data_IF_232697534895
#
_entry.id   IF_232697534895
#
_cell.length_a   1.000
_cell.length_b   1.000
_cell.length_c   1.000
_cell.angle_alpha   90.00
_cell.angle_beta   90.00
_cell.angle_gamma   90.00
#
_symmetry.space_group_name_H-M   'P 1'
#
loop_
_entity.id
_entity.type
_entity.pdbx_description
1 polymer ?
#
# COMPACT_ATOMS: atom_id res chain seq x y z
N UNK A 1 30.27 8.21 -2.52
CA UNK A 1 30.02 6.72 -2.91
C UNK A 1 28.68 6.74 -3.96
N UNK A 2 28.67 6.69 -5.05
CA UNK A 2 27.34 6.25 -6.13
C UNK A 2 26.93 4.87 -5.95
N UNK A 3 26.16 4.84 -5.72
CA UNK A 3 24.69 3.85 -5.45
C UNK A 3 25.25 3.69 -6.76
N UNK A 4 25.15 2.29 -7.01
CA UNK A 4 24.90 0.90 -7.89
C UNK A 4 23.86 2.12 -9.10
N UNK A 5 23.63 1.62 -10.25
CA UNK A 5 22.52 2.01 -10.96
C UNK A 5 22.36 0.52 -11.04
N UNK A 6 21.08 0.08 -10.04
CA UNK A 6 20.23 -1.28 -10.70
C UNK A 6 19.27 -1.19 -11.54
N UNK A 7 19.81 -1.59 -13.20
CA UNK A 7 19.37 -1.20 -14.47
C UNK A 7 19.19 -2.28 -15.32
N UNK A 8 19.76 -3.44 -15.17
CA UNK A 8 19.07 -4.53 -15.55
C UNK A 8 17.74 -5.12 -15.65
N UNK A 9 16.97 -5.50 -16.25
CA UNK A 9 15.69 -5.84 -16.28
C UNK A 9 15.67 -7.70 -15.78
N UNK A 10 16.75 -8.20 -16.01
CA UNK A 10 16.97 -8.92 -15.18
C UNK A 10 17.25 -9.04 -13.91
N UNK A 11 17.81 -8.03 -13.29
CA UNK A 11 18.46 -7.71 -11.54
C UNK A 11 16.91 -7.35 -10.87
N UNK A 12 15.87 -6.57 -11.83
CA UNK A 12 14.69 -6.13 -11.06
C UNK A 12 13.83 -7.78 -11.12
N UNK A 13 14.03 -8.50 -12.28
CA UNK A 13 13.47 -9.72 -12.02
C UNK A 13 13.94 -10.92 -11.04
N UNK A 14 15.22 -10.89 -11.10
CA UNK A 14 16.04 -11.55 -9.82
C UNK A 14 15.01 -11.19 -8.70
N UNK A 15 15.31 -9.72 -7.83
CA UNK A 15 14.53 -9.36 -6.85
C UNK A 15 13.04 -9.64 -6.70
N UNK A 16 12.53 -9.62 -7.80
CA UNK A 16 10.75 -10.08 -7.61
C UNK A 16 10.60 -11.23 -7.43
N UNK A 17 11.62 -12.25 -8.06
CA UNK A 17 11.10 -13.37 -7.71
C UNK A 17 12.11 -14.21 -5.82
N UNK A 18 12.87 -13.29 -5.85
CA UNK A 18 13.72 -13.21 -4.08
C UNK A 18 12.44 -13.29 -3.06
N UNK A 19 11.51 -11.60 -3.51
CA UNK A 19 10.74 -11.09 -2.46
C UNK A 19 9.61 -11.88 -2.56
N UNK A 20 9.05 -12.57 -3.77
CA UNK A 20 8.00 -13.63 -4.00
C UNK A 20 8.38 -14.97 -3.26
N UNK A 21 9.66 -15.65 -3.33
CA UNK A 21 9.96 -16.52 -2.76
C UNK A 21 9.77 -16.50 -1.28
N UNK A 22 10.35 -15.22 -0.93
CA UNK A 22 10.76 -14.88 0.40
C UNK A 22 9.08 -14.94 1.27
N UNK A 23 8.27 -14.09 0.72
CA UNK A 23 6.42 -14.09 1.08
C UNK A 23 5.56 -15.40 1.32
N UNK A 24 6.02 -16.63 0.30
CA UNK A 24 6.29 -17.67 0.12
C UNK A 24 6.32 -18.66 1.25
N UNK A 25 7.41 -18.48 1.50
CA UNK A 25 8.33 -18.94 2.95
C UNK A 25 7.13 -18.37 4.11
N UNK A 26 7.52 -17.14 4.14
CA UNK A 26 6.87 -17.22 5.27
C UNK A 26 5.16 -17.31 5.37
N UNK A 27 4.46 -17.08 4.35
CA UNK A 27 3.50 -17.84 4.07
C UNK A 27 3.00 -19.60 4.39
N UNK A 28 4.11 -20.42 3.87
CA UNK A 28 3.91 -21.64 4.22
C UNK A 28 4.36 -22.06 5.92
N UNK A 29 5.02 -20.99 6.46
CA UNK A 29 5.40 -21.21 7.64
C UNK A 29 4.80 -20.60 8.78
N UNK A 30 4.32 -19.77 8.65
CA UNK A 30 3.69 -18.73 9.62
C UNK A 30 1.46 -18.87 8.91
N UNK A 31 1.33 -19.39 7.77
CA UNK A 31 0.23 -19.18 7.74
C UNK A 31 -0.79 -18.04 7.57
N UNK A 32 -1.77 -17.55 7.98
CA UNK A 32 -2.07 -15.97 8.21
C UNK A 32 -1.38 -15.45 9.29
N UNK A 33 -0.41 -15.81 10.12
CA UNK A 33 0.55 -14.93 10.93
C UNK A 33 1.25 -14.16 9.96
N UNK A 34 1.71 -14.79 8.65
CA UNK A 34 3.06 -13.56 7.69
C UNK A 34 1.87 -12.29 7.42
N UNK A 35 0.60 -12.35 7.38
CA UNK A 35 0.24 -11.30 6.55
C UNK A 35 0.23 -10.06 7.67
N UNK A 36 -0.05 -10.46 9.38
CA UNK A 36 0.20 -9.84 10.20
C UNK A 36 1.79 -9.31 10.51
N UNK A 37 2.66 -9.89 10.26
CA UNK A 37 3.96 -9.57 10.30
C UNK A 37 4.43 -8.62 9.06
N UNK A 38 4.03 -9.08 7.74
CA UNK A 38 4.34 -8.16 7.28
C UNK A 38 3.24 -6.88 7.09
N UNK A 39 2.28 -6.70 7.18
CA UNK A 39 1.87 -5.14 7.25
C UNK A 39 2.69 -4.79 8.23
N UNK A 40 2.89 -5.20 9.81
CA UNK A 40 3.25 -4.22 10.89
C UNK A 40 5.29 -4.22 10.49
N UNK A 41 5.69 -4.74 9.75
CA UNK A 41 7.24 -4.46 8.80
C UNK A 41 6.52 -3.16 8.07
N UNK A 42 6.23 -3.23 6.98
CA UNK A 42 5.64 -2.01 6.12
C UNK A 42 5.35 -0.94 7.13
N UNK A 43 4.35 -1.24 7.49
CA UNK A 43 4.34 0.25 8.79
C UNK A 43 5.18 0.64 9.44
N UNK A 44 6.14 -0.27 9.76
CA UNK A 44 7.03 0.40 10.55
C UNK A 44 8.47 1.07 9.82
N UNK A 45 8.42 0.95 8.33
CA UNK A 45 9.32 1.30 7.20
C UNK A 45 8.31 2.64 6.98
N UNK A 46 7.07 2.29 6.84
CA UNK A 46 6.10 3.77 6.45
C UNK A 46 6.56 4.95 7.75
N UNK A 47 6.24 4.50 8.89
CA UNK A 47 6.58 5.45 9.98
C UNK A 47 7.84 5.83 10.09
N UNK A 48 8.96 5.25 9.93
CA UNK A 48 10.62 5.45 9.98
C UNK A 48 10.80 6.44 8.92
N UNK A 49 10.45 6.36 7.83
CA UNK A 49 10.31 7.25 7.09
C UNK A 49 10.53 9.04 7.47
N UNK A 50 11.44 9.17 6.86
CA UNK A 50 11.35 11.20 7.58
C UNK A 50 10.86 11.51 6.86
N UNK A 51 9.29 11.83 6.94
CA UNK A 51 8.81 13.25 6.01
C UNK A 51 8.95 14.59 6.39
N UNK A 52 9.11 15.79 5.93
CA UNK A 52 8.79 17.13 6.15
C UNK A 52 7.34 17.59 5.78
N UNK A 53 6.86 17.05 5.24
CA UNK A 53 5.72 17.12 4.57
C UNK A 53 4.25 16.84 5.45
N UNK A 54 3.48 17.78 5.85
CA UNK A 54 2.52 17.33 7.50
C UNK A 54 0.95 18.05 6.50
N UNK A 55 0.00 16.95 6.66
CA UNK A 55 -0.95 17.80 6.64
C UNK A 55 -2.01 17.28 7.37
N UNK A 56 -3.36 18.35 7.63
CA UNK A 56 -4.33 17.72 8.55
C UNK A 56 -5.61 17.20 7.60
N UNK A 57 -5.69 17.64 6.12
CA UNK A 57 -6.48 17.12 5.41
C UNK A 57 -6.29 15.73 4.74
N UNK A 58 -7.23 15.00 4.93
CA UNK A 58 -6.48 13.50 4.32
C UNK A 58 -6.36 13.76 2.81
N UNK A 59 -7.07 14.44 2.18
CA UNK A 59 -6.83 14.11 1.07
C UNK A 59 -5.65 14.68 -0.05
N UNK A 60 -5.49 15.51 0.80
CA UNK A 60 -4.01 16.59 0.61
C UNK A 60 -2.99 15.53 1.45
N UNK A 61 -2.76 14.97 2.31
CA UNK A 61 -2.02 14.04 3.01
C UNK A 61 -1.70 12.60 1.79
N UNK A 62 -3.39 12.15 1.44
CA UNK A 62 -2.76 11.04 0.45
C UNK A 62 -2.08 11.48 -0.56
N UNK A 63 -2.28 12.62 -1.17
CA UNK A 63 -1.68 12.89 -2.39
C UNK A 63 0.18 13.03 -1.80
N UNK A 64 0.47 13.45 -0.88
CA UNK A 64 1.94 13.13 -0.49
C UNK A 64 2.17 11.98 -0.13
N UNK A 65 1.42 11.19 -0.10
CA UNK A 65 1.95 9.63 0.28
C UNK A 65 2.13 9.38 -1.19
N UNK A 66 1.55 10.02 -2.59
CA UNK A 66 1.97 9.02 -3.60
C UNK A 66 2.89 9.60 -4.04
N UNK A 67 3.09 10.74 -3.77
CA UNK A 67 4.31 11.53 -3.67
C UNK A 67 6.12 11.11 -3.65
N UNK A 68 5.66 10.86 -2.03
CA UNK A 68 6.83 10.01 -1.27
C UNK A 68 6.97 8.62 -1.31
N UNK A 69 6.08 7.86 -2.19
CA UNK A 69 5.88 6.49 -2.53
C UNK A 69 6.83 6.50 -3.84
N UNK A 70 6.65 7.66 -4.89
CA UNK A 70 7.19 7.70 -6.09
C UNK A 70 8.33 7.93 -5.61
N UNK A 71 8.88 8.98 -4.91
CA UNK A 71 10.33 9.32 -4.86
C UNK A 71 11.47 8.28 -4.19
N UNK A 72 10.57 6.89 -3.36
CA UNK A 72 11.70 5.69 -3.29
C UNK A 72 11.39 4.74 -4.78
N UNK A 73 10.98 5.20 -5.67
CA UNK A 73 10.67 4.26 -6.79
C UNK A 73 9.51 3.41 -6.68
N UNK A 74 8.81 3.55 -6.23
CA UNK A 74 7.07 2.57 -5.69
C UNK A 74 6.04 3.40 -6.58
N UNK A 75 5.81 2.87 -8.11
CA UNK A 75 4.82 3.55 -8.26
C UNK A 75 3.33 2.46 -8.15
N UNK A 76 2.44 3.75 -6.88
CA UNK A 76 1.61 2.84 -7.09
C UNK A 76 0.41 3.94 -7.18
N UNK A 77 -0.14 4.14 -8.14
CA UNK A 77 -1.14 5.13 -8.28
C UNK A 77 -2.40 4.68 -8.00
N UNK A 78 -3.35 5.16 -7.52
CA UNK A 78 -4.42 5.16 -7.25
C UNK A 78 -5.50 6.71 -6.79
N UNK A 79 -6.96 6.31 -7.02
CA UNK A 79 -7.66 7.46 -7.57
C UNK A 79 -8.79 7.30 -6.04
N UNK A 80 -9.47 8.56 -5.71
CA UNK A 80 -10.28 9.01 -4.68
C UNK A 80 -11.42 8.30 -5.62
N UNK A 81 -12.18 7.60 -5.19
CA UNK A 81 -13.81 6.99 -5.60
C UNK A 81 -14.23 7.83 -5.11
N UNK A 82 -15.18 8.60 -6.25
CA UNK A 82 -15.82 9.54 -6.09
C UNK A 82 -17.80 8.90 -6.40
N UNK A 83 -18.72 9.03 -5.23
CA UNK A 83 -19.76 8.58 -5.80
C UNK A 83 -20.43 9.83 -6.92
N UNK A 84 -21.54 9.30 -7.92
CA UNK A 84 -22.74 9.83 -8.74
C UNK A 84 -22.63 10.84 -8.23
N UNK A 85 -22.65 12.10 -8.99
CA UNK A 85 -23.77 13.18 -8.56
C UNK A 85 -23.01 14.14 -7.84
N UNK A 86 -21.20 14.08 -7.95
CA UNK A 86 -20.68 15.51 -7.11
C UNK A 86 -20.26 15.31 -5.47
N UNK A 87 -21.35 13.98 -4.55
CA UNK A 87 -21.26 13.89 -2.82
C UNK A 87 -19.93 13.84 -3.01
N UNK A 88 -19.49 14.20 -1.70
CA UNK A 88 -18.78 13.79 -0.40
C UNK A 88 -17.98 12.96 -1.13
N UNK A 89 -16.30 12.91 -1.08
CA UNK A 89 -15.43 11.32 -0.81
C UNK A 89 -16.21 10.36 -0.01
N UNK A 90 -15.99 11.50 1.49
CA UNK A 90 -16.22 10.80 2.56
C UNK A 90 -17.23 10.05 2.72
N UNK A 91 -17.54 9.05 3.77
CA UNK A 91 -18.47 8.82 4.42
C UNK A 91 -18.21 8.00 5.63
N UNK A 92 -19.22 7.78 6.61
CA UNK A 92 -18.54 7.41 7.92
C UNK A 92 -19.37 5.78 8.20
N UNK A 93 -17.98 4.78 8.55
CA UNK A 93 -18.44 3.98 9.39
C UNK A 93 -17.40 3.62 10.82
N UNK A 94 -18.47 2.98 11.50
CA UNK A 94 -18.06 2.98 12.96
C UNK A 94 -18.07 4.18 13.21
N UNK A 95 -18.77 5.32 13.03
CA UNK A 95 -18.45 6.25 13.72
C UNK A 95 -16.86 7.00 13.21
N UNK A 96 -16.65 6.37 12.51
CA UNK A 96 -15.25 6.83 11.85
C UNK A 96 -15.27 7.20 10.24
N UNK A 97 -13.95 8.47 10.19
CA UNK A 97 -14.35 9.31 8.60
C UNK A 97 -14.10 8.14 7.72
N UNK A 98 -14.12 7.71 6.72
CA UNK A 98 -13.73 6.91 5.58
C UNK A 98 -13.83 7.25 4.30
N UNK A 99 -12.83 6.72 3.31
CA UNK A 99 -13.01 6.51 2.09
C UNK A 99 -12.69 5.86 1.06
N UNK A 100 -13.35 5.12 0.14
CA UNK A 100 -12.79 4.77 -0.96
C UNK A 100 -11.67 4.89 -2.12
N UNK A 101 -10.90 4.10 -2.08
CA UNK A 101 -9.40 4.20 -3.08
C UNK A 101 -9.43 3.21 -4.30
N UNK A 102 -8.94 3.38 -5.39
CA UNK A 102 -9.00 2.49 -6.54
C UNK A 102 -8.13 2.43 -7.12
N UNK A 103 -7.08 1.36 -7.01
CA UNK A 103 -5.71 1.45 -7.00
C UNK A 103 -5.53 0.73 -8.45
N UNK A 104 -5.22 1.38 -9.53
CA UNK A 104 -5.05 0.63 -10.92
C UNK A 104 -3.34 0.33 -11.09
N UNK A 105 -2.78 -0.74 -11.91
CA UNK A 105 -1.60 -1.20 -12.25
C UNK A 105 -0.44 -1.93 -10.91
N UNK A 106 -1.48 -2.00 -10.21
CA UNK A 106 -0.37 -2.66 -8.75
C UNK A 106 0.79 -3.48 -8.87
N UNK A 107 1.73 -2.88 -8.78
CA UNK A 107 2.95 -3.37 -8.87
C UNK A 107 3.02 -4.94 -8.12
N UNK A 108 2.80 -4.80 -7.23
CA UNK A 108 2.35 -6.67 -6.00
C UNK A 108 1.44 -7.42 -7.27
N UNK A 109 0.56 -6.91 -7.77
CA UNK A 109 -0.34 -7.84 -8.52
C UNK A 109 0.25 -7.82 -9.77
N UNK A 110 1.10 -7.76 -10.66
CA UNK A 110 2.12 -7.93 -11.54
C UNK A 110 2.38 -8.89 -11.05
N UNK A 111 3.57 -8.68 -9.77
CA UNK A 111 4.18 -10.19 -9.41
C UNK A 111 3.40 -11.23 -9.05
N UNK A 112 2.22 -11.12 -8.41
CA UNK A 112 1.37 -12.22 -8.12
C UNK A 112 1.10 -12.97 -9.51
N UNK A 113 0.43 -12.71 -10.25
CA UNK A 113 0.04 -13.00 -11.59
C UNK A 113 1.11 -13.51 -11.94
N UNK A 114 2.59 -13.16 -11.82
CA UNK A 114 3.76 -13.85 -12.77
C UNK A 114 3.74 -15.13 -11.80
N UNK A 115 3.70 -15.42 -10.18
CA UNK A 115 4.93 -16.25 -9.56
C UNK A 115 3.38 -16.66 -8.17
N UNK A 116 2.08 -17.08 -9.38
CA UNK A 116 1.27 -17.70 -8.76
C UNK A 116 0.77 -17.63 -6.98
N UNK A 117 1.10 -15.79 -6.73
CA UNK A 117 0.57 -15.74 -5.26
C UNK A 117 -0.45 -15.46 -5.43
N UNK A 118 -1.20 -15.12 -4.39
CA UNK A 118 -2.63 -14.91 -3.84
C UNK A 118 -2.92 -13.78 -4.00
N UNK A 119 -4.01 -12.95 -4.15
CA UNK A 119 -4.45 -11.41 -3.58
C UNK A 119 -4.42 -11.44 -2.14
N UNK A 120 -4.53 -10.59 -1.63
CA UNK A 120 -4.75 -10.37 -0.55
C UNK A 120 -3.82 -10.89 0.70
N UNK A 121 -2.52 -11.15 0.69
CA UNK A 121 -1.38 -12.46 1.30
C UNK A 121 -0.39 -11.09 1.28
N UNK A 122 0.11 -12.10 2.28
CA UNK A 122 1.53 -11.40 2.83
C UNK A 122 2.14 -9.97 1.92
N UNK A 123 2.79 -9.97 0.95
CA UNK A 123 2.98 -9.12 -0.16
C UNK A 123 1.69 -7.42 -0.35
N UNK A 124 0.61 -8.00 -0.44
CA UNK A 124 -0.49 -6.76 -0.10
C UNK A 124 -0.36 -6.31 0.81
N UNK A 125 -0.31 -7.00 2.01
CA UNK A 125 -0.44 -6.45 2.90
C UNK A 125 0.42 -5.64 4.03
N UNK A 126 1.94 -6.06 2.99
CA UNK A 126 3.16 -5.57 3.52
C UNK A 126 2.77 -4.03 2.80
N UNK A 127 2.58 -3.77 1.73
CA UNK A 127 2.29 -2.68 1.19
C UNK A 127 1.24 -1.78 1.70
N UNK A 128 0.01 -2.58 2.18
CA UNK A 128 -0.43 -1.71 2.79
C UNK A 128 -0.46 -1.42 4.28
N UNK A 129 0.59 -1.79 4.54
CA UNK A 129 1.36 -1.43 6.41
C UNK A 129 2.06 -0.37 5.61
N UNK A 130 2.82 -0.44 4.92
CA UNK A 130 3.65 0.88 4.10
C UNK A 130 3.38 2.04 4.00
N UNK A 131 1.57 1.74 3.11
CA UNK A 131 0.83 3.10 3.00
C UNK A 131 -0.23 3.76 4.45
N UNK A 132 0.09 3.09 5.36
CA UNK A 132 -0.27 3.60 6.46
C UNK A 132 0.39 4.33 7.31
N UNK A 133 1.99 3.36 7.34
CA UNK A 133 2.51 4.16 7.89
C UNK A 133 3.03 5.50 6.98
N UNK A 134 2.98 5.47 5.93
CA UNK A 134 3.00 7.30 5.66
C UNK A 134 2.33 7.93 5.72
N UNK A 135 0.96 7.68 5.80
CA UNK A 135 -0.55 7.93 5.98
C UNK A 135 -0.36 8.77 7.69
N UNK A 136 0.05 8.33 7.99
CA UNK A 136 0.11 7.98 9.45
C UNK A 136 0.81 9.12 10.16
N UNK A 137 2.02 8.93 9.23
CA UNK A 137 3.59 10.04 9.73
C UNK A 137 3.17 11.25 8.85
N UNK A 138 2.49 11.70 7.91
CA UNK A 138 2.27 12.87 7.29
C UNK A 138 0.66 13.32 7.93
N UNK A 139 -0.18 12.58 8.65
CA UNK A 139 -1.68 13.31 8.79
C UNK A 139 -1.45 13.22 10.56
N UNK A 140 -0.60 12.79 11.47
CA UNK A 140 -0.78 12.20 12.57
C UNK A 140 -1.46 11.55 12.99
N UNK A 141 -2.71 10.82 12.22
CA UNK A 141 -3.46 9.79 13.10
C UNK A 141 -3.66 8.85 12.46
N UNK A 142 -4.07 7.63 12.68
CA UNK A 142 -4.31 6.24 12.44
C UNK A 142 -4.30 5.71 11.17
N UNK A 143 -4.30 5.44 10.49
CA UNK A 143 -5.33 4.59 9.09
C UNK A 143 -4.87 3.09 9.15
N UNK A 144 -6.33 2.72 8.53
CA UNK A 144 -6.22 1.27 7.81
C UNK A 144 -6.84 1.05 6.86
N UNK A 145 -6.33 0.29 5.72
CA UNK A 145 -6.66 0.12 4.38
C UNK A 145 -6.62 -1.47 4.22
N UNK A 146 -8.15 -1.65 3.67
CA UNK A 146 -8.68 -2.94 3.90
C UNK A 146 -8.81 -2.84 2.16
N UNK A 147 -8.94 -4.21 1.60
CA UNK A 147 -9.53 -4.81 0.49
C UNK A 147 -10.56 -4.89 0.66
N UNK A 148 -11.64 -3.83 -0.58
CA UNK A 148 -13.11 -4.42 -0.70
C UNK A 148 -13.26 -5.48 -1.65
N UNK A 149 -12.50 -5.16 -2.90
CA UNK A 149 -12.96 -6.36 -4.05
C UNK A 149 -11.17 -6.30 -4.65
N UNK A 150 -10.66 -7.27 -4.89
CA UNK A 150 -9.66 -6.93 -5.72
C UNK A 150 -10.02 -7.66 -7.37
N UNK A 151 -9.88 -6.71 -8.04
CA UNK A 151 -10.61 -7.04 -9.78
C UNK A 151 -9.44 -7.12 -10.45
N UNK A 152 -9.21 -7.95 -11.91
CA UNK A 152 -8.59 -8.15 -12.36
C UNK A 152 -7.67 -6.86 -13.31
N UNK A 153 -7.59 -5.69 -13.02
CA UNK A 153 -7.49 -4.50 -13.72
C UNK A 153 -7.36 -3.53 -12.60
N UNK A 154 -8.34 -3.49 -11.51
CA UNK A 154 -8.10 -2.75 -10.04
C UNK A 154 -8.55 -3.40 -9.40
N UNK A 155 -8.00 -2.79 -7.76
CA UNK A 155 -8.65 -3.20 -6.61
C UNK A 155 -9.03 -1.77 -5.61
N UNK A 156 -10.15 -2.13 -5.35
CA UNK A 156 -11.16 -1.15 -4.61
C UNK A 156 -10.71 -1.31 -3.01
N UNK A 157 -10.42 -0.69 -2.25
CA UNK A 157 -10.27 -0.26 -1.23
C UNK A 157 -10.48 0.67 -0.25
N UNK A 158 -10.78 0.31 0.73
CA UNK A 158 -11.30 1.02 1.80
C UNK A 158 -10.23 1.52 2.74
N UNK A 159 -10.24 2.78 3.42
CA UNK A 159 -9.68 3.75 4.09
C UNK A 159 -10.21 3.86 5.29
N UNK A 160 -9.98 3.77 6.19
CA UNK A 160 -10.43 4.44 7.31
C UNK A 160 -9.32 4.75 8.59
N UNK A 161 -9.89 6.33 8.64
CA UNK A 161 -9.33 7.45 9.75
C UNK A 161 -9.93 7.33 10.98
N UNK A 162 -8.86 6.93 12.04
CA UNK A 162 -8.90 6.96 13.49
C UNK A 162 -8.74 8.13 13.85
N UNK A 163 -9.43 8.94 14.54
CA UNK A 163 -9.32 10.22 15.51
C UNK A 163 -8.12 10.45 16.45
#
# INVERSE_FOLDING_TARGET
MTAPSVNSAGELQGLLVLIASLSHGLESVLGRGASTITFRAGRTIGLKTKTTRKSTDPIEALTLVQDQMKELGIEWPFEIWKPEGGASPYYEKDGKKALKLVFRHCMVRCSLFRYSHEQKQSLCLMNHGLFCGYLQSILGKRADLDIIHAGESACLKELVIHE
#
